data_IF_578929720279
#
_entry.id   IF_578929720279
#
_cell.length_a   1.000
_cell.length_b   1.000
_cell.length_c   1.000
_cell.angle_alpha   90.00
_cell.angle_beta   90.00
_cell.angle_gamma   90.00
#
_symmetry.space_group_name_H-M   'P 1'
#
loop_
_entity.id
_entity.type
_entity.pdbx_description
1 polymer ?
#
# COMPACT_ATOMS: atom_id res chain seq x y z
N UNK A 1 -17.31 7.62 11.24
CA UNK A 1 -16.76 6.72 10.49
C UNK A 1 -16.43 6.50 9.63
N UNK A 2 -15.45 7.02 9.00
CA UNK A 2 -15.34 7.21 7.11
C UNK A 2 -15.06 5.31 7.20
N UNK A 3 -15.99 5.32 6.34
CA UNK A 3 -16.13 3.80 5.24
C UNK A 3 -14.38 4.03 5.05
N UNK A 4 -13.93 2.40 5.61
CA UNK A 4 -12.59 2.22 5.12
C UNK A 4 -12.83 1.78 3.28
N UNK A 5 -12.02 2.42 2.74
CA UNK A 5 -12.47 1.74 1.51
C UNK A 5 -11.51 0.42 1.33
N UNK A 6 -12.04 -0.14 0.14
CA UNK A 6 -11.34 -1.30 0.36
C UNK A 6 -10.12 -1.06 -0.99
N UNK A 7 -8.97 -1.92 -0.87
CA UNK A 7 -8.08 -1.64 -2.63
C UNK A 7 -8.66 -1.66 -3.42
N UNK A 8 -10.04 -2.68 -3.93
CA UNK A 8 -10.39 -2.42 -5.07
C UNK A 8 -11.09 -1.50 -5.64
N UNK A 9 -11.80 -0.45 -4.46
CA UNK A 9 -12.41 0.63 -4.51
C UNK A 9 -11.59 1.34 -4.86
N UNK A 10 -10.27 2.05 -4.39
CA UNK A 10 -9.38 2.52 -4.78
C UNK A 10 -9.11 2.78 -5.87
N UNK A 11 -8.52 1.17 -6.64
CA UNK A 11 -8.29 1.12 -7.83
C UNK A 11 -9.05 1.54 -8.94
N UNK A 12 -10.48 1.67 -8.47
CA UNK A 12 -11.56 1.93 -9.46
C UNK A 12 -11.20 3.07 -9.53
N UNK A 13 -11.57 4.13 -8.37
CA UNK A 13 -11.06 5.39 -8.27
C UNK A 13 -10.29 5.71 -8.75
N UNK A 14 -8.81 5.19 -8.37
CA UNK A 14 -7.77 5.95 -9.44
C UNK A 14 -7.61 5.60 -10.92
N UNK A 15 -8.22 4.38 -11.15
CA UNK A 15 -7.94 3.97 -12.66
C UNK A 15 -9.52 5.14 -13.37
N UNK A 16 -10.31 5.33 -13.22
CA UNK A 16 -11.52 6.09 -13.67
C UNK A 16 -10.80 7.81 -13.57
N UNK A 17 -10.14 8.11 -12.66
CA UNK A 17 -9.43 9.40 -12.82
C UNK A 17 -8.58 9.43 -13.16
N UNK A 18 -7.83 8.70 -14.33
CA UNK A 18 -7.12 8.35 -15.02
C UNK A 18 -7.70 8.02 -16.82
N UNK A 19 -9.34 8.19 -16.40
CA UNK A 19 -9.92 7.77 -18.03
C UNK A 19 -9.86 6.88 -18.68
N UNK A 20 -9.32 5.66 -17.71
CA UNK A 20 -8.94 4.43 -18.22
C UNK A 20 -10.25 2.91 -17.84
N UNK A 21 -10.36 2.19 -18.88
CA UNK A 21 -11.46 1.39 -18.55
C UNK A 21 -10.62 0.04 -17.66
N UNK A 22 -10.82 -0.97 -17.16
CA UNK A 22 -10.87 -2.08 -16.76
C UNK A 22 -9.95 -3.12 -17.67
N UNK A 23 -10.48 -3.13 -19.29
CA UNK A 23 -9.75 -3.78 -20.10
C UNK A 23 -8.32 -3.28 -20.15
N UNK A 24 -8.24 -1.88 -20.37
CA UNK A 24 -7.14 -0.84 -20.65
C UNK A 24 -5.98 -1.31 -19.92
N UNK A 25 -6.65 -1.25 -18.36
CA UNK A 25 -5.14 -1.25 -17.07
C UNK A 25 -5.10 -2.73 -17.28
N UNK A 26 -6.02 -3.73 -17.31
CA UNK A 26 -5.57 -5.18 -17.70
C UNK A 26 -4.35 -5.97 -18.74
N UNK A 27 -4.64 -4.51 -19.80
CA UNK A 27 -3.97 -5.17 -20.64
C UNK A 27 -2.40 -4.21 -20.79
N UNK A 28 -2.38 -2.96 -19.87
CA UNK A 28 -1.00 -2.14 -19.41
C UNK A 28 -0.80 -2.97 -18.35
N UNK A 29 -1.05 -4.01 -17.46
CA UNK A 29 -0.41 -4.71 -16.36
C UNK A 29 0.02 -6.15 -17.06
N UNK A 30 -0.48 -6.63 -18.34
CA UNK A 30 -0.41 -7.79 -18.72
C UNK A 30 -1.19 -8.83 -18.24
N UNK A 31 -2.92 -9.13 -18.08
CA UNK A 31 -3.14 -9.75 -17.06
C UNK A 31 -4.61 -9.51 -17.72
N UNK A 32 -5.60 -10.50 -17.54
CA UNK A 32 -7.15 -10.75 -18.25
C UNK A 32 -8.10 -9.70 -17.39
N UNK A 33 -8.56 -8.77 -18.34
CA UNK A 33 -9.90 -8.12 -17.77
C UNK A 33 -10.70 -8.72 -16.33
N UNK A 34 -11.16 -9.91 -16.84
CA UNK A 34 -11.69 -10.68 -15.53
C UNK A 34 -11.22 -10.78 -14.72
N UNK A 35 -9.51 -10.72 -14.44
CA UNK A 35 -9.05 -10.82 -13.28
C UNK A 35 -8.97 -9.86 -12.34
N UNK A 36 -8.38 -8.66 -13.15
CA UNK A 36 -8.90 -6.97 -12.47
C UNK A 36 -10.03 -6.73 -11.93
N UNK A 37 -10.98 -7.06 -12.71
CA UNK A 37 -12.14 -7.29 -12.15
C UNK A 37 -12.73 -7.67 -11.05
N UNK A 38 -11.82 -9.43 -10.69
CA UNK A 38 -11.88 -9.49 -9.28
C UNK A 38 -11.43 -9.12 -8.25
N UNK A 39 -10.21 -8.55 -8.80
CA UNK A 39 -9.29 -7.62 -7.82
C UNK A 39 -10.62 -6.39 -7.26
N UNK A 40 -10.58 -5.86 -8.58
CA UNK A 40 -11.63 -4.45 -8.13
C UNK A 40 -13.07 -4.98 -6.99
N UNK A 41 -13.57 -5.72 -7.49
CA UNK A 41 -14.67 -6.54 -6.70
C UNK A 41 -14.05 -7.30 -5.44
N UNK A 42 -12.83 -6.99 -4.98
CA UNK A 42 -12.06 -7.62 -3.86
C UNK A 42 -12.58 -9.36 -3.96
N UNK A 43 -12.53 -9.92 -4.72
CA UNK A 43 -13.04 -11.35 -4.76
C UNK A 43 -11.52 -12.08 -4.88
N UNK A 44 -10.39 -11.70 -5.36
CA UNK A 44 -9.05 -11.64 -5.30
C UNK A 44 -8.21 -11.31 -4.71
N UNK A 45 -7.40 -11.18 -3.81
CA UNK A 45 -6.09 -10.37 -3.58
C UNK A 45 -5.38 -10.19 -4.60
N UNK A 46 -4.84 -8.85 -4.45
CA UNK A 46 -3.65 -8.61 -5.61
C UNK A 46 -2.59 -9.23 -5.54
N UNK A 47 -1.67 -9.36 -6.49
CA UNK A 47 -0.57 -9.93 -6.17
C UNK A 47 0.70 -8.86 -6.24
N UNK A 48 1.42 -8.72 -5.92
CA UNK A 48 2.98 -8.36 -5.54
C UNK A 48 3.32 -7.08 -7.19
N UNK A 49 3.19 -8.40 -8.09
CA UNK A 49 3.84 -7.80 -9.61
C UNK A 49 2.76 -6.55 -9.94
N UNK A 50 1.25 -6.63 -9.86
CA UNK A 50 0.61 -5.76 -9.55
C UNK A 50 1.31 -4.38 -8.82
N UNK A 51 0.89 -4.27 -7.52
CA UNK A 51 1.62 -3.31 -6.46
C UNK A 51 2.87 -2.29 -7.38
N UNK A 52 4.00 -3.26 -7.39
CA UNK A 52 4.62 -2.78 -8.38
C UNK A 52 4.44 -1.77 -9.30
N UNK A 53 3.66 -2.31 -10.16
CA UNK A 53 3.49 -1.47 -11.52
C UNK A 53 2.25 -0.39 -11.41
N UNK A 54 1.58 -0.18 -10.73
CA UNK A 54 0.39 0.20 -10.61
C UNK A 54 0.87 2.08 -10.10
N UNK A 55 1.42 2.47 -9.21
CA UNK A 55 2.31 3.93 -8.92
C UNK A 55 2.47 4.24 -10.48
N UNK A 56 3.18 3.95 -11.27
CA UNK A 56 4.11 4.36 -12.73
C UNK A 56 3.23 4.51 -13.05
N UNK A 57 1.92 3.25 -13.40
CA UNK A 57 1.04 3.46 -14.16
C UNK A 57 0.01 4.19 -14.08
N UNK A 58 -0.70 4.43 -13.09
CA UNK A 58 -1.69 5.49 -12.51
C UNK A 58 -0.65 6.91 -12.12
N UNK A 59 0.57 7.03 -11.98
CA UNK A 59 0.82 8.18 -11.91
C UNK A 59 0.85 8.62 -10.37
N UNK A 60 0.46 7.71 -9.36
CA UNK A 60 0.53 8.10 -8.01
C UNK A 60 1.59 8.90 -7.42
N UNK A 61 0.74 9.33 -6.33
CA UNK A 61 1.86 10.58 -5.47
C UNK A 61 2.19 9.32 -4.14
N UNK A 62 3.37 9.72 -3.96
CA UNK A 62 3.87 9.25 -2.82
C UNK A 62 2.57 8.41 -1.61
N UNK A 63 2.24 9.63 -1.42
CA UNK A 63 0.80 9.15 -0.29
C UNK A 63 -0.13 8.33 -0.38
N UNK A 64 -0.63 8.49 -2.11
CA UNK A 64 -1.25 7.34 -2.92
C UNK A 64 -1.02 5.58 -2.84
N UNK A 65 0.74 5.86 -3.15
CA UNK A 65 1.24 4.84 -3.23
C UNK A 65 1.48 4.00 -1.60
N UNK A 66 1.83 4.82 -1.02
CA UNK A 66 1.94 4.32 0.73
C UNK A 66 0.26 3.79 1.15
N UNK A 67 -0.87 4.94 0.59
CA UNK A 67 -2.21 4.12 0.61
C UNK A 67 -2.65 2.99 0.24
N UNK A 68 -2.24 2.86 -1.25
CA UNK A 68 -2.47 1.73 -2.04
C UNK A 68 -1.92 0.67 -1.09
N UNK A 69 -0.58 0.40 -0.96
CA UNK A 69 -0.01 -0.83 -0.36
C UNK A 69 -0.61 -1.30 1.23
N UNK A 70 -0.64 -0.44 1.68
CA UNK A 70 -1.60 -0.22 3.39
C UNK A 70 -2.82 -1.07 2.83
N UNK A 71 -3.59 -0.68 1.65
CA UNK A 71 -5.47 -1.24 1.42
C UNK A 71 -4.78 -2.48 1.18
N UNK A 72 -3.87 -2.87 0.17
CA UNK A 72 -3.83 -4.04 -0.27
C UNK A 72 -3.12 -5.04 1.33
N UNK A 73 -2.41 -4.64 2.06
CA UNK A 73 -1.54 -5.13 3.13
C UNK A 73 -2.70 -5.70 4.08
N UNK A 74 -3.09 -4.46 4.39
CA UNK A 74 -5.26 -4.97 4.91
C UNK A 74 -5.64 -6.00 4.63
N UNK A 75 -6.42 -6.19 3.44
CA UNK A 75 -6.70 -7.60 2.65
C UNK A 75 -6.14 -8.37 2.46
N UNK A 76 -4.96 -8.84 3.22
CA UNK A 76 -4.37 -9.85 3.02
C UNK A 76 -3.83 -10.07 4.23
N UNK A 77 -4.22 -9.42 5.38
CA UNK A 77 -3.45 -9.38 6.77
C UNK A 77 -1.63 -9.37 7.09
N UNK A 78 -1.02 -8.78 5.55
CA UNK A 78 0.19 -8.93 6.08
C UNK A 78 0.87 -7.39 5.85
N UNK A 79 2.30 -7.41 6.01
CA UNK A 79 2.77 -6.03 5.81
C UNK A 79 3.09 -5.37 4.30
N UNK A 80 2.95 -4.36 4.69
CA UNK A 80 2.73 -3.49 3.16
C UNK A 80 3.68 -3.51 2.29
N UNK A 81 3.94 -4.20 0.86
CA UNK A 81 4.72 -4.78 0.17
C UNK A 81 5.83 -4.27 -0.07
N UNK A 82 6.36 -2.71 0.04
CA UNK A 82 7.35 -1.85 -0.14
C UNK A 82 7.91 -2.24 1.49
N UNK A 83 7.78 -2.17 1.92
CA UNK A 83 8.65 -2.98 3.18
C UNK A 83 9.22 -3.45 4.12
N UNK A 84 8.66 -5.05 3.25
CA UNK A 84 10.07 -6.14 3.96
C UNK A 84 11.06 -5.77 3.69
N UNK A 85 11.58 -5.43 2.13
CA UNK A 85 12.70 -5.08 1.89
C UNK A 85 13.90 -4.22 3.02
N UNK A 86 13.37 -2.92 3.09
CA UNK A 86 13.58 -1.97 3.56
C UNK A 86 14.01 -2.41 5.21
N UNK A 87 12.88 -3.38 6.14
CA UNK A 87 13.00 -3.83 7.04
C UNK A 87 14.07 -4.93 6.76
N UNK A 88 14.37 -5.86 6.41
CA UNK A 88 15.53 -6.49 6.04
C UNK A 88 16.73 -6.36 5.52
N UNK A 89 16.67 -5.07 5.28
CA UNK A 89 17.96 -4.99 5.00
C UNK A 89 19.22 -4.19 6.42
N UNK A 90 17.94 -3.88 6.63
CA UNK A 90 18.30 -2.87 8.51
C UNK A 90 17.92 -3.39 9.63
N UNK A 91 19.46 -4.45 10.51
CA UNK A 91 19.01 -4.68 11.57
C UNK A 91 18.98 -3.76 12.44
N UNK A 92 19.01 -2.84 12.48
CA UNK A 92 18.04 -1.70 13.75
C UNK A 92 16.72 -1.33 13.78
N UNK A 93 16.45 -1.23 12.70
CA UNK A 93 14.86 -1.26 12.25
C UNK A 93 14.02 -2.65 12.95
N UNK A 94 14.64 -3.70 12.66
CA UNK A 94 13.81 -5.16 13.10
C UNK A 94 14.69 -4.90 14.38
N UNK A 95 15.45 -4.17 15.33
CA UNK A 95 15.67 -4.25 16.61
C UNK A 95 14.50 -3.23 17.31
N UNK A 96 14.79 -2.05 16.49
CA UNK A 96 13.69 -1.30 17.05
C UNK A 96 12.17 -1.88 17.40
N UNK A 97 11.31 -2.20 16.32
CA UNK A 97 10.38 -2.91 16.15
C UNK A 97 10.01 -4.07 17.11
N UNK A 98 11.09 -4.47 17.51
CA UNK A 98 11.28 -5.81 18.58
C UNK A 98 10.81 -5.01 20.10
N UNK A 99 11.78 -3.88 20.04
CA UNK A 99 11.93 -3.14 21.51
C UNK A 99 10.40 -2.53 21.59
N UNK A 100 10.23 -2.00 20.67
CA UNK A 100 8.89 -1.39 20.59
C UNK A 100 7.55 -2.47 21.09
N UNK A 101 7.51 -3.37 20.22
CA UNK A 101 6.52 -4.30 21.07
C UNK A 101 6.75 -4.87 22.14
N UNK A 102 7.68 -4.98 22.64
CA UNK A 102 8.56 -5.49 24.39
C UNK A 102 8.03 -4.19 25.37
N UNK A 103 8.19 -3.33 24.96
CA UNK A 103 7.86 -2.47 25.66
C UNK A 103 6.32 -1.25 25.47
N UNK A 104 5.59 -1.97 24.79
CA UNK A 104 4.04 -1.86 24.39
C UNK A 104 3.99 -0.05 24.05
N UNK A 105 4.52 0.19 23.09
CA UNK A 105 5.20 1.68 22.69
C UNK A 105 3.42 2.18 21.51
N UNK A 106 2.98 2.80 22.26
CA UNK A 106 1.70 3.62 21.77
C UNK A 106 1.70 4.53 20.65
N UNK A 107 0.58 4.54 20.25
CA UNK A 107 0.43 4.92 18.91
C UNK A 107 0.73 6.74 18.80
N UNK A 108 0.88 7.28 20.56
CA UNK A 108 1.31 8.75 20.24
C UNK A 108 2.67 8.62 20.24
N UNK A 109 3.43 7.56 20.89
CA UNK A 109 4.89 7.27 21.03
C UNK A 109 5.45 6.99 19.32
N UNK A 110 5.38 6.21 18.30
CA UNK A 110 4.98 6.20 17.25
C UNK A 110 4.71 7.54 16.53
N UNK A 111 3.96 8.47 16.54
CA UNK A 111 3.40 9.59 16.24
C UNK A 111 4.42 10.75 16.60
N UNK A 112 4.95 10.64 17.70
CA UNK A 112 6.01 11.52 18.59
C UNK A 112 7.36 11.39 17.60
N UNK A 113 7.49 9.73 17.69
CA UNK A 113 9.00 9.22 16.49
C UNK A 113 8.69 10.00 15.20
N UNK A 114 7.66 9.90 14.90
CA UNK A 114 7.52 9.95 13.10
C UNK A 114 7.55 11.64 12.85
N UNK A 115 7.02 12.47 13.67
CA UNK A 115 7.26 13.75 13.99
C UNK A 115 9.02 14.21 14.54
N UNK A 116 9.68 13.55 14.91
CA UNK A 116 11.21 13.79 15.44
C UNK A 116 11.59 13.36 13.56
N UNK A 117 11.30 12.60 13.28
CA UNK A 117 12.27 12.21 11.94
C UNK A 117 11.75 13.42 10.90
N UNK A 118 10.32 13.45 10.50
CA UNK A 118 10.32 14.52 9.59
C UNK A 118 10.22 16.00 10.03
N UNK A 119 10.84 16.55 10.99
CA UNK A 119 11.12 17.92 11.72
C UNK A 119 12.64 17.89 11.11
N UNK A 120 13.56 16.84 11.64
CA UNK A 120 14.71 16.67 11.27
C UNK A 120 15.81 17.14 9.86
N UNK A 121 14.49 17.04 8.90
CA UNK A 121 14.66 17.19 7.76
C UNK A 121 14.51 19.01 7.08
N UNK A 122 14.29 19.88 7.68
CA UNK A 122 13.94 20.81 7.41
C UNK A 122 15.33 21.45 7.99
#
# INVERSE_FOLDING_TARGET
MKAEITFGEFLIKKRLEHEMSARQLALALNFSPVYICDIEKGRKPVPDEILEKLPRLLHLTESEANEMYDLAAKSRNTVSADLPEYIMEKDIVRAALRTAKKHNVTDKQWEDFIKRITKGSE
#
